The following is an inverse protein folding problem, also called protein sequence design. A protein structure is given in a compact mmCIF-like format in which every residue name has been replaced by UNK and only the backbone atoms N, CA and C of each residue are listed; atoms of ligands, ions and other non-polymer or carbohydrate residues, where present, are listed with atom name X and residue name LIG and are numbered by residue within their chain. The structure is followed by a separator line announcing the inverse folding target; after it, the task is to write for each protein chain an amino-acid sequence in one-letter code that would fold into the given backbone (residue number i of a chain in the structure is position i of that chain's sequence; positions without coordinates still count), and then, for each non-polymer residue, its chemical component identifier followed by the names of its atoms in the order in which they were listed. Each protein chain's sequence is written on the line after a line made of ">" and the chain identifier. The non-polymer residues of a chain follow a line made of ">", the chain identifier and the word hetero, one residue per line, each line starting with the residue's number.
data_IF_980765301923
#
_entry.id   IF_980765301923
#
_cell.length_a   1.000
_cell.length_b   1.000
_cell.length_c   1.000
_cell.angle_alpha   90.00
_cell.angle_beta   90.00
_cell.angle_gamma   90.00
#
_symmetry.space_group_name_H-M   'P 1'
#
loop_
_entity.id
_entity.type
_entity.pdbx_description
1 polymer ?
#
# COMPACT_ATOMS: atom_id res chain seq x y z
N UNK A 1 45.63 39.18 0.85
CA UNK A 1 44.81 38.52 1.58
C UNK A 1 43.57 38.21 0.42
N UNK A 2 43.47 37.08 -0.20
CA UNK A 2 42.35 36.61 -0.86
C UNK A 2 41.52 36.01 -0.65
N UNK A 3 40.31 36.39 0.08
CA UNK A 3 39.16 36.22 0.71
C UNK A 3 38.32 34.81 -0.09
N UNK A 4 38.75 33.49 -0.24
CA UNK A 4 38.22 32.39 -1.14
C UNK A 4 36.44 32.07 -0.43
N UNK A 5 35.40 32.92 -0.80
CA UNK A 5 34.08 32.16 -0.74
C UNK A 5 33.98 30.96 -0.77
N UNK A 6 34.24 29.79 -0.19
CA UNK A 6 33.67 28.33 -0.48
C UNK A 6 31.95 29.05 -0.46
N UNK A 7 31.58 29.23 -1.06
CA UNK A 7 29.66 28.46 -1.00
C UNK A 7 29.54 26.78 -0.57
N UNK A 8 29.14 26.55 0.41
CA UNK A 8 28.40 25.48 0.72
C UNK A 8 26.95 25.85 -0.30
N UNK A 9 27.10 25.16 -1.13
CA UNK A 9 25.88 24.31 -1.55
C UNK A 9 25.17 22.92 -0.49
N UNK A 10 24.79 23.55 0.72
CA UNK A 10 23.71 22.80 1.39
C UNK A 10 22.85 22.07 0.63
N UNK A 11 23.10 21.23 0.28
CA UNK A 11 22.23 20.17 0.05
C UNK A 11 21.05 19.79 1.17
N UNK A 12 19.95 20.87 1.03
CA UNK A 12 18.77 20.16 1.51
C UNK A 12 18.37 18.92 1.22
N UNK A 13 19.00 18.13 1.77
CA UNK A 13 18.30 16.57 1.90
C UNK A 13 16.42 17.18 1.82
N UNK A 14 15.79 17.18 1.13
CA UNK A 14 14.84 16.72 1.29
C UNK A 14 14.47 15.18 1.32
N UNK A 15 14.29 14.94 2.49
CA UNK A 15 13.94 13.40 3.30
C UNK A 15 12.91 13.47 2.79
N UNK A 16 12.40 12.34 1.03
CA UNK A 16 11.13 11.79 0.70
C UNK A 16 10.70 11.31 1.51
N UNK A 17 8.96 11.49 1.93
CA UNK A 17 8.64 10.09 2.92
C UNK A 17 8.80 8.67 2.17
N UNK A 18 10.06 7.84 2.88
CA UNK A 18 9.92 6.64 2.63
C UNK A 18 8.48 5.60 2.36
N UNK A 19 7.11 5.98 2.81
CA UNK A 19 5.88 5.60 2.28
C UNK A 19 5.18 6.38 1.69
N UNK A 20 4.54 5.90 0.53
CA UNK A 20 3.67 6.27 -0.12
C UNK A 20 2.35 6.18 0.25
N UNK A 21 2.16 4.95 1.02
CA UNK A 21 0.79 4.59 1.56
C UNK A 21 0.79 3.78 2.74
N UNK A 22 -0.07 4.14 3.59
CA UNK A 22 -0.04 3.15 4.91
C UNK A 22 -1.84 3.04 4.98
N UNK A 23 -2.29 1.79 5.45
CA UNK A 23 -3.61 1.08 6.51
C UNK A 23 -3.24 0.33 7.45
N UNK A 24 -3.45 0.59 8.41
CA UNK A 24 -3.67 -0.28 9.58
C UNK A 24 -5.38 -0.61 9.86
N UNK A 25 -5.75 -0.58 9.27
CA UNK A 25 -7.70 -0.66 9.54
C UNK A 25 -8.13 -0.53 10.92
N UNK A 26 -7.36 0.57 12.21
CA UNK A 26 -7.41 1.19 13.04
C UNK A 26 -9.02 1.44 13.28
N UNK A 27 -9.36 2.50 12.42
CA UNK A 27 -10.78 3.51 11.91
C UNK A 27 -12.00 2.81 11.48
N UNK A 28 -12.80 3.26 12.02
CA UNK A 28 -14.42 2.22 11.39
C UNK A 28 -15.12 3.54 10.99
N UNK A 29 -15.85 3.18 9.81
CA UNK A 29 -16.89 3.66 9.34
C UNK A 29 -18.24 3.01 9.11
N UNK A 30 -19.61 3.05 9.63
CA UNK A 30 -20.60 2.13 9.54
C UNK A 30 -20.37 0.72 9.42
N UNK A 31 -19.53 0.18 10.47
CA UNK A 31 -18.92 -0.73 10.44
C UNK A 31 -17.61 -1.68 9.75
N UNK A 32 -17.54 -0.68 8.72
CA UNK A 32 -16.29 -1.03 7.78
C UNK A 32 -14.87 -0.44 8.14
N UNK A 33 -13.65 -0.83 8.08
CA UNK A 33 -12.45 0.00 7.62
C UNK A 33 -12.97 1.04 7.07
N UNK A 34 -12.58 2.73 7.20
CA UNK A 34 -13.10 3.68 6.98
C UNK A 34 -12.25 4.17 5.33
N UNK A 35 -13.07 4.05 4.57
CA UNK A 35 -12.72 4.72 3.33
C UNK A 35 -12.64 2.99 2.44
N UNK A 36 -12.92 1.93 2.90
CA UNK A 36 -12.86 0.61 2.41
C UNK A 36 -14.19 0.09 1.86
N UNK A 37 -14.51 -0.27 0.77
CA UNK A 37 -15.87 -0.52 -0.14
C UNK A 37 -15.87 -1.93 -0.66
N UNK A 38 -16.82 -2.64 -0.64
CA UNK A 38 -16.81 -4.06 -1.32
C UNK A 38 -17.30 -3.39 -2.44
N UNK A 39 -16.77 -3.68 -3.71
CA UNK A 39 -17.11 -3.41 -5.48
C UNK A 39 -17.27 -4.40 -6.05
N UNK A 40 -17.22 -5.54 -5.10
CA UNK A 40 -17.34 -6.94 -6.15
C UNK A 40 -17.66 -7.81 -4.57
N UNK A 41 -18.63 -8.86 -4.73
CA UNK A 41 -18.99 -9.89 -3.84
C UNK A 41 -20.43 -10.02 -3.01
N UNK A 42 -20.14 -10.74 -1.81
CA UNK A 42 -21.27 -10.50 -0.97
C UNK A 42 -20.99 -9.37 0.13
N UNK A 43 -21.38 -8.25 1.04
CA UNK A 43 -21.56 -7.47 1.92
C UNK A 43 -20.80 -8.11 2.91
N UNK A 44 -21.40 -9.44 3.33
CA UNK A 44 -20.95 -9.93 4.71
C UNK A 44 -19.78 -10.95 4.11
N UNK A 45 -19.15 -10.76 3.32
CA UNK A 45 -17.25 -11.48 2.36
C UNK A 45 -16.46 -10.59 3.32
N UNK A 46 -16.71 -9.10 3.59
CA UNK A 46 -15.46 -8.27 3.84
C UNK A 46 -15.77 -7.34 5.18
N UNK A 47 -15.56 -8.11 6.38
CA UNK A 47 -15.55 -7.85 7.62
C UNK A 47 -14.53 -7.54 8.65
N UNK A 48 -14.39 -5.88 9.35
CA UNK A 48 -13.75 -5.63 10.32
C UNK A 48 -13.16 -7.13 11.27
N UNK A 49 -12.09 -6.90 11.63
CA UNK A 49 -12.27 -8.06 12.77
C UNK A 49 -10.55 -7.83 13.56
N UNK A 50 -10.34 -8.19 15.05
CA UNK A 50 -8.90 -8.30 15.36
C UNK A 50 -8.54 -9.37 14.96
N UNK A 51 -6.96 -8.60 14.90
CA UNK A 51 -6.55 -10.06 14.09
C UNK A 51 -5.67 -10.66 15.08
N UNK A 52 -3.68 -10.45 14.96
CA UNK A 52 -2.68 -11.44 15.45
C UNK A 52 -2.69 -11.14 16.77
N UNK A 53 -2.85 -9.70 17.35
CA UNK A 53 -2.76 -9.81 18.35
C UNK A 53 -3.91 -8.64 19.68
N UNK A 54 -4.43 -9.19 20.51
CA UNK A 54 -5.41 -8.52 21.10
C UNK A 54 -5.27 -6.81 20.78
N UNK A 55 -6.25 -5.95 20.40
CA UNK A 55 -6.64 -4.74 20.12
C UNK A 55 -5.70 -4.14 18.65
N UNK A 56 -5.45 -5.21 17.76
CA UNK A 56 -4.98 -4.92 16.52
C UNK A 56 -5.85 -5.37 15.65
N UNK A 57 -6.19 -4.37 14.52
CA UNK A 57 -7.57 -4.40 13.65
C UNK A 57 -6.95 -4.85 12.41
N UNK A 58 -7.96 -5.03 11.28
CA UNK A 58 -7.78 -5.79 10.22
C UNK A 58 -8.83 -6.21 9.56
N UNK A 59 -8.82 -7.10 8.19
CA UNK A 59 -9.78 -6.69 7.42
C UNK A 59 -9.95 -8.23 7.04
N UNK A 60 -11.14 -9.16 7.28
CA UNK A 60 -11.39 -10.29 7.06
C UNK A 60 -12.10 -10.36 5.40
N UNK A 61 -11.63 -11.13 4.74
CA UNK A 61 -11.75 -11.79 3.31
C UNK A 61 -12.66 -12.90 3.01
N UNK A 62 -13.69 -13.17 3.11
CA UNK A 62 -14.02 -14.64 2.74
C UNK A 62 -14.99 -14.59 1.94
N UNK A 63 -14.83 -16.09 1.20
CA UNK A 63 -15.52 -16.04 -0.47
C UNK A 63 -15.10 -15.54 -1.41
N UNK A 64 -15.54 -15.45 -2.88
CA UNK A 64 -14.52 -14.63 -3.88
C UNK A 64 -14.89 -13.39 -3.85
N UNK A 65 -14.36 -12.09 -2.88
CA UNK A 65 -14.66 -10.51 -2.59
C UNK A 65 -13.79 -9.81 -3.69
N UNK A 66 -13.95 -8.43 -3.67
CA UNK A 66 -13.10 -7.25 -4.09
C UNK A 66 -13.32 -5.79 -3.53
N UNK A 67 -12.83 -5.67 -2.90
CA UNK A 67 -12.68 -4.61 -1.68
C UNK A 67 -12.21 -3.53 -2.83
N UNK A 68 -12.53 -2.06 -2.32
CA UNK A 68 -11.60 -1.06 -2.36
C UNK A 68 -11.16 -0.05 -1.72
N UNK A 69 -10.33 0.17 -1.36
CA UNK A 69 -9.73 1.14 -0.08
C UNK A 69 -9.54 2.71 -0.60
N UNK A 70 -9.11 3.48 0.33
CA UNK A 70 -9.15 4.87 0.22
C UNK A 70 -7.78 4.71 -0.67
N UNK A 71 -7.03 6.07 -0.88
CA UNK A 71 -5.89 6.66 -1.28
C UNK A 71 -5.43 7.14 -0.65
N UNK A 72 -3.63 7.63 -0.56
CA UNK A 72 -3.65 8.09 0.44
C UNK A 72 -4.50 9.57 0.67
N UNK A 73 -4.03 9.92 1.85
CA UNK A 73 -4.69 10.96 2.52
C UNK A 73 -4.18 12.27 1.99
N UNK A 74 -4.78 13.43 1.68
CA UNK A 74 -4.47 14.57 0.79
C UNK A 74 -3.27 14.87 1.63
N UNK A 75 -3.45 15.08 2.94
CA UNK A 75 -2.85 16.16 3.53
C UNK A 75 -0.85 15.62 4.06
N UNK A 76 -0.79 14.16 3.19
CA UNK A 76 0.70 13.53 3.39
C UNK A 76 1.12 13.86 2.35
N UNK A 77 2.71 14.13 2.55
CA UNK A 77 3.41 14.36 1.00
C UNK A 77 3.98 13.07 0.45
N UNK A 78 3.29 11.80 1.11
CA UNK A 78 3.26 10.47 0.33
C UNK A 78 2.77 10.54 -1.26
N UNK A 79 4.38 10.49 -2.21
CA UNK A 79 4.09 9.90 -3.22
C UNK A 79 4.98 8.97 -3.90
N UNK A 80 4.32 8.18 -4.94
CA UNK A 80 5.33 7.65 -5.52
C UNK A 80 5.88 8.30 -6.69
N UNK A 81 7.69 8.22 -6.65
CA UNK A 81 8.31 8.44 -7.33
C UNK A 81 9.28 7.86 -8.31
N UNK A 82 9.21 6.38 -7.80
CA UNK A 82 9.89 4.79 -8.63
C UNK A 82 9.10 4.57 -9.30
N UNK A 83 9.43 3.96 -10.54
CA UNK A 83 8.52 3.19 -11.10
C UNK A 83 8.34 1.50 -10.54
N UNK A 84 8.96 1.41 -9.24
CA UNK A 84 8.88 0.23 -8.87
C UNK A 84 8.98 0.05 -7.10
N UNK A 85 7.87 0.57 -6.85
CA UNK A 85 7.59 0.81 -5.41
C UNK A 85 7.68 -0.73 -4.57
N UNK A 86 7.84 -1.03 -3.06
CA UNK A 86 7.70 -2.45 -2.68
C UNK A 86 6.23 -2.13 -2.05
N UNK A 87 5.65 -3.31 -2.24
CA UNK A 87 4.62 -3.40 -1.19
C UNK A 87 4.84 -4.36 -0.42
N UNK A 88 4.28 -4.31 0.85
CA UNK A 88 4.27 -4.78 2.52
C UNK A 88 2.91 -4.93 2.84
N UNK A 89 2.75 -6.16 3.18
CA UNK A 89 1.33 -6.86 3.56
C UNK A 89 1.90 -7.48 4.88
N UNK A 90 0.71 -7.28 5.94
CA UNK A 90 1.16 -8.20 6.59
C UNK A 90 -0.23 -8.93 6.79
N UNK A 91 -0.64 -10.28 6.83
CA UNK A 91 -1.40 -10.75 6.13
C UNK A 91 -1.41 -12.40 6.27
N UNK A 92 -2.65 -13.17 6.29
CA UNK A 92 -2.64 -14.33 6.55
C UNK A 92 -3.86 -15.25 5.53
N UNK A 93 -3.63 -16.20 5.32
CA UNK A 93 -4.76 -16.50 4.79
C UNK A 93 -4.47 -18.10 4.39
N UNK A 94 -5.88 -18.72 4.60
CA UNK A 94 -6.02 -20.09 4.82
C UNK A 94 -5.47 -20.93 3.07
N UNK A 95 -5.59 -22.18 3.75
CA UNK A 95 -4.81 -23.10 1.95
C UNK A 95 -5.93 -22.76 0.95
N UNK A 96 -5.35 -22.43 -0.19
CA UNK A 96 -6.54 -22.63 -1.04
C UNK A 96 -6.94 -20.66 -1.32
N UNK A 97 -6.85 -19.81 -0.69
CA UNK A 97 -7.13 -18.55 -1.00
C UNK A 97 -6.27 -18.14 -1.41
N UNK A 98 -6.08 -17.03 -2.57
CA UNK A 98 -5.47 -16.04 -2.95
C UNK A 98 -5.68 -14.78 -2.73
N UNK A 99 -5.06 -13.73 -2.31
CA UNK A 99 -4.94 -11.91 -2.54
C UNK A 99 -4.21 -12.14 -3.66
N UNK A 100 -4.84 -10.87 -4.32
CA UNK A 100 -4.13 -9.93 -5.27
C UNK A 100 -4.10 -8.44 -5.13
N UNK A 101 -3.61 -7.98 -4.83
CA UNK A 101 -3.43 -6.14 -4.56
C UNK A 101 -2.86 -5.37 -5.91
N UNK A 102 -3.76 -4.61 -6.04
CA UNK A 102 -3.31 -3.50 -7.13
C UNK A 102 -3.57 -1.99 -6.33
N UNK A 103 -2.75 -2.07 -7.07
CA UNK A 103 -2.54 -0.36 -6.37
C UNK A 103 -2.39 0.74 -7.97
N UNK A 104 -3.88 1.34 -7.34
CA UNK A 104 -3.80 2.17 -8.88
C UNK A 104 -3.23 3.93 -7.97
N UNK A 105 -2.77 4.31 -8.92
CA UNK A 105 -1.92 5.82 -8.36
C UNK A 105 -2.29 6.95 -9.85
N UNK A 106 -1.78 7.73 -9.74
CA UNK A 106 -2.14 9.27 -10.53
C UNK A 106 -1.24 10.29 -10.40
N UNK A 107 -0.12 10.66 -11.32
CA UNK A 107 0.93 11.67 -11.29
C UNK A 107 -0.40 12.93 -11.18
N UNK A 108 0.43 14.25 -11.01
CA UNK A 108 0.49 15.99 -11.16
C UNK A 108 -0.16 16.05 -12.06
N UNK A 109 -0.14 15.40 -13.54
CA UNK A 109 -0.29 15.83 -14.58
C UNK A 109 -1.89 15.24 -14.81
N UNK A 110 -2.27 14.04 -14.46
CA UNK A 110 -3.39 13.96 -14.19
C UNK A 110 -3.04 12.17 -15.17
N UNK A 111 -2.20 11.27 -15.40
CA UNK A 111 -1.50 10.36 -15.70
C UNK A 111 -1.95 9.10 -14.80
N UNK A 112 -2.84 8.09 -15.15
CA UNK A 112 -3.10 6.84 -14.00
C UNK A 112 -1.77 5.86 -14.63
N UNK A 113 -1.51 5.57 -13.31
CA UNK A 113 -0.48 4.41 -13.17
C UNK A 113 -1.31 3.15 -12.31
N UNK A 114 -0.94 1.92 -12.89
CA UNK A 114 -1.52 0.76 -11.68
C UNK A 114 -0.02 -0.43 -11.38
N UNK A 115 -0.12 -0.85 -10.48
CA UNK A 115 0.46 -1.88 -10.12
C UNK A 115 -0.22 -3.19 -9.68
N UNK A 116 -0.06 -4.06 -9.87
CA UNK A 116 -0.78 -5.59 -8.82
C UNK A 116 0.41 -6.38 -8.75
N UNK A 117 0.46 -7.07 -7.61
CA UNK A 117 0.72 -8.67 -7.25
C UNK A 117 -0.33 -9.64 -6.51
N UNK A 118 0.31 -10.95 -6.98
CA UNK A 118 -0.28 -11.85 -6.21
C UNK A 118 0.37 -11.65 -4.49
N UNK A 119 0.14 -12.44 -4.07
CA UNK A 119 0.50 -12.57 -2.37
C UNK A 119 1.20 -14.14 -2.49
N UNK A 120 2.08 -14.61 -1.82
CA UNK A 120 2.62 -15.33 -2.05
C UNK A 120 1.38 -16.98 -0.81
N UNK A 121 1.06 -17.95 -1.56
CA UNK A 121 0.27 -18.99 -1.10
C UNK A 121 0.41 -19.71 0.34
N UNK A 122 1.77 -18.96 1.12
CA UNK A 122 1.62 -19.36 2.71
C UNK A 122 2.15 -18.34 3.23
N UNK A 123 1.27 -17.63 2.56
CA UNK A 123 1.14 -15.40 3.49
C UNK A 123 0.57 -16.15 4.97
N UNK A 124 0.89 -16.16 6.14
CA UNK A 124 0.83 -16.05 7.28
C UNK A 124 1.55 -15.15 7.94
N UNK A 125 0.87 -15.31 9.76
CA UNK A 125 1.57 -14.09 10.39
C UNK A 125 3.46 -13.95 10.70
N UNK A 126 4.39 -15.38 10.41
CA UNK A 126 5.15 -15.54 10.71
C UNK A 126 6.08 -14.01 9.90
N UNK A 127 5.41 -13.44 9.34
CA UNK A 127 6.13 -12.16 8.34
C UNK A 127 5.51 -11.86 7.39
N UNK A 128 6.04 -10.49 7.14
CA UNK A 128 5.25 -9.24 5.74
C UNK A 128 5.61 -10.30 4.68
N UNK A 129 4.94 -10.32 3.89
CA UNK A 129 4.56 -10.41 2.33
C UNK A 129 5.47 -9.01 2.09
N UNK A 130 6.06 -9.20 1.67
CA UNK A 130 7.41 -7.86 0.55
C UNK A 130 6.99 -8.57 -0.88
N UNK A 131 6.51 -7.44 -1.51
CA UNK A 131 6.81 -7.60 -3.28
C UNK A 131 6.81 -6.64 -4.16
N UNK A 132 7.96 -6.22 -4.95
CA UNK A 132 8.19 -5.43 -5.85
C UNK A 132 6.96 -5.29 -6.77
N UNK A 133 6.72 -4.31 -7.07
CA UNK A 133 5.45 -3.69 -7.37
C UNK A 133 6.14 -3.18 -9.11
N UNK A 134 5.33 -2.93 -9.92
CA UNK A 134 6.04 -2.80 -11.45
C UNK A 134 4.72 -2.12 -12.31
N UNK A 135 5.31 -0.45 -11.68
CA UNK A 135 4.07 0.27 -12.27
C UNK A 135 3.80 -0.19 -14.02
N UNK A 136 2.87 0.18 -14.44
CA UNK A 136 2.21 0.11 -16.24
C UNK A 136 2.69 1.07 -16.80
N UNK A 137 2.56 2.66 -16.11
CA UNK A 137 2.91 3.80 -16.72
C UNK A 137 4.47 4.72 -16.16
N UNK A 138 4.82 5.13 -16.50
CA UNK A 138 6.41 6.04 -16.24
C UNK A 138 5.48 7.48 -15.54
N UNK A 139 5.28 7.89 -14.22
CA UNK A 139 4.83 8.56 -13.83
C UNK A 139 5.61 9.76 -13.06
N UNK A 140 5.42 10.59 -12.44
CA UNK A 140 6.38 11.31 -11.71
C UNK A 140 5.59 12.37 -10.23
N UNK A 141 5.98 11.77 -9.43
CA UNK A 141 5.06 12.21 -7.96
C UNK A 141 3.94 11.67 -7.98
N UNK A 142 3.34 10.44 -8.35
CA UNK A 142 2.49 10.22 -8.18
C UNK A 142 1.62 9.53 -6.65
N UNK A 143 0.54 9.96 -6.64
CA UNK A 143 -0.64 9.53 -5.26
C UNK A 143 -1.28 7.90 -5.31
N UNK A 144 -1.03 7.78 -4.48
CA UNK A 144 -1.80 6.79 -4.40
C UNK A 144 -3.32 6.55 -4.40
N UNK A 145 -4.59 6.21 -5.18
CA UNK A 145 -5.70 6.87 -5.34
C UNK A 145 -6.35 5.46 -4.87
N UNK A 146 -6.21 4.64 -4.57
CA UNK A 146 -6.50 3.37 -4.29
C UNK A 146 -5.82 2.13 -3.91
N UNK A 147 -6.35 0.89 -3.05
CA UNK A 147 -5.73 0.04 -2.94
C UNK A 147 -6.91 -0.74 -3.55
N UNK A 148 -6.88 -1.92 -3.99
CA UNK A 148 -7.93 -2.94 -4.67
C UNK A 148 -7.27 -4.09 -4.01
N UNK A 149 -8.05 -4.77 -3.16
CA UNK A 149 -8.25 -6.24 -2.96
C UNK A 149 -9.14 -7.29 -3.52
N UNK A 150 -8.22 -7.72 -4.38
CA UNK A 150 -9.45 -9.38 -4.78
C UNK A 150 -8.89 -10.46 -4.28
N UNK A 151 -9.77 -11.02 -3.69
CA UNK A 151 -9.17 -12.72 -2.80
C UNK A 151 -10.21 -13.48 -3.59
N UNK A 152 -9.60 -14.54 -4.03
CA UNK A 152 -10.27 -15.83 -4.29
C UNK A 152 -9.97 -17.07 -3.69
N UNK A 153 -10.50 -18.18 -4.57
CA UNK A 153 -10.86 -19.33 -3.44
C UNK A 153 -11.08 -19.85 -2.35
N UNK A 154 -10.90 -20.62 -1.50
CA UNK A 154 -12.19 -21.20 -0.72
C UNK A 154 -12.20 -20.77 0.42
N UNK A 155 -10.94 -20.71 1.16
CA UNK A 155 -10.20 -20.26 2.58
C UNK A 155 -10.72 -18.71 2.45
N UNK A 156 -10.49 -18.18 3.70
CA UNK A 156 -10.42 -16.76 4.25
C UNK A 156 -8.90 -16.34 4.33
N UNK A 157 -8.80 -14.91 4.28
CA UNK A 157 -7.72 -13.82 4.52
C UNK A 157 -7.90 -13.29 5.73
N UNK A 158 -6.91 -12.53 6.13
CA UNK A 158 -6.93 -11.81 7.19
C UNK A 158 -6.14 -10.63 6.52
N UNK A 159 -6.12 -9.33 6.72
CA UNK A 159 -5.09 -8.62 6.33
C UNK A 159 -4.87 -7.63 7.90
N UNK A 160 -3.78 -7.48 8.31
CA UNK A 160 -4.03 -6.26 9.27
C UNK A 160 -2.99 -4.92 8.72
N UNK A 161 -1.95 -5.14 8.00
CA UNK A 161 -1.24 -3.88 7.32
C UNK A 161 -1.33 -3.72 6.02
N UNK A 162 -1.22 -2.76 5.22
CA UNK A 162 -0.97 -2.03 3.88
C UNK A 162 0.26 -1.42 3.80
N UNK A 163 1.02 -1.86 3.33
CA UNK A 163 2.35 -0.09 3.08
C UNK A 163 3.06 -0.74 1.87
N UNK A 164 2.76 0.74 1.02
CA UNK A 164 3.54 1.00 0.00
C UNK A 164 4.42 1.76 0.29
N UNK A 165 5.72 1.20 -0.08
CA UNK A 165 7.18 1.80 0.31
C UNK A 165 8.15 2.47 -1.18
N UNK A 166 8.15 3.65 -1.41
CA UNK A 166 9.09 4.24 -2.55
C UNK A 166 10.19 4.72 -1.97
N UNK A 167 10.94 3.69 -0.74
CA UNK A 167 12.75 4.27 0.02
C UNK A 167 13.11 5.38 -0.14
N UNK A 168 14.36 5.60 0.22
CA UNK A 168 14.74 6.83 0.16
C UNK A 168 15.64 6.80 -1.39
N UNK A 169 15.57 7.87 -2.09
CA UNK A 169 16.42 8.51 -3.24
C UNK A 169 17.74 8.51 -3.14
N UNK A 170 18.44 8.15 -1.70
CA UNK A 170 19.94 8.67 -1.74
C UNK A 170 20.98 7.71 -2.43
N UNK A 171 20.80 7.28 -3.44
CA UNK A 171 21.43 6.23 -3.82
C UNK A 171 21.69 6.73 -5.77
N UNK A 172 21.04 7.94 -5.72
CA UNK A 172 21.75 8.69 -7.08
C UNK A 172 22.64 10.00 -6.83
N UNK A 173 24.24 9.67 -6.73
CA UNK A 173 25.01 10.21 -6.20
C UNK A 173 25.30 12.02 -5.90
N UNK A 174 25.71 12.42 -5.06
CA UNK A 174 26.19 13.65 -5.02
C UNK A 174 27.22 14.11 -5.86
#
# INVERSE_FOLDING_TARGET
>A
MVAVLVAMVACDGHAFPERAYHEEFETLCDGTPCGWEISRGDPDQATWVTTLHPGEHGLRLSGEVTVRGPGAMEEAPDVIQRMNPSLHVAARCDSGSRLQITVLATDRAGVPARASAELPANTDWSGDATVLLMLDAVVVDARVTAVVIEKTGTGSCEISEITIDDGPLDQIGC
#
